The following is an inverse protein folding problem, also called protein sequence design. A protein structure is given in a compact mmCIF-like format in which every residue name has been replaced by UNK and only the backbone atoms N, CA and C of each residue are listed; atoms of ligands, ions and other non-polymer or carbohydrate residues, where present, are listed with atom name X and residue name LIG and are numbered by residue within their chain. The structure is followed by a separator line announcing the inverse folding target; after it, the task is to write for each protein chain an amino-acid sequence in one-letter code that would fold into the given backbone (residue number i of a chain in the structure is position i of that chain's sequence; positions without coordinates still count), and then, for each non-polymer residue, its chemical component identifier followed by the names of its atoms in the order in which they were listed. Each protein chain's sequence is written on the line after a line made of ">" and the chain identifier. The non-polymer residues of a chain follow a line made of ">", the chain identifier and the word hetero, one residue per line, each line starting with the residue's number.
data_IF_119750374095
#
_entry.id   IF_119750374095
#
_cell.length_a   1.000
_cell.length_b   1.000
_cell.length_c   1.000
_cell.angle_alpha   90.00
_cell.angle_beta   90.00
_cell.angle_gamma   90.00
#
_symmetry.space_group_name_H-M   'P 1'
#
loop_
_entity.id
_entity.type
_entity.pdbx_description
1 polymer ?
#
# COMPACT_ATOMS: atom_id res chain seq x y z
N UNK A 1 14.59 21.21 -9.85
CA UNK A 1 15.23 20.48 -11.36
C UNK A 1 14.49 19.37 -11.05
N UNK A 2 13.70 19.32 -12.85
CA UNK A 2 12.99 18.19 -13.47
C UNK A 2 13.55 16.91 -13.53
N UNK A 3 14.74 16.85 -13.04
CA UNK A 3 15.37 15.56 -13.52
C UNK A 3 15.56 14.42 -12.59
N UNK A 4 16.05 13.16 -12.48
CA UNK A 4 16.72 12.21 -11.83
C UNK A 4 17.58 12.26 -11.28
N UNK A 5 18.18 12.03 -10.84
CA UNK A 5 19.41 11.73 -10.24
C UNK A 5 20.26 10.55 -11.02
N UNK A 6 21.33 11.34 -11.50
CA UNK A 6 22.39 10.81 -12.55
C UNK A 6 22.89 9.73 -12.23
N UNK A 7 23.15 9.22 -10.99
CA UNK A 7 23.64 7.66 -10.39
C UNK A 7 22.43 7.18 -9.67
N UNK A 8 22.72 5.88 -9.53
CA UNK A 8 21.80 5.22 -8.68
C UNK A 8 22.03 5.44 -7.10
N UNK A 9 21.27 5.86 -6.69
CA UNK A 9 21.64 6.32 -4.84
C UNK A 9 22.50 4.97 -4.25
N UNK A 10 22.90 5.30 -3.05
CA UNK A 10 23.57 4.44 -2.44
C UNK A 10 22.86 3.08 -1.71
N UNK A 11 21.73 3.77 -0.84
CA UNK A 11 20.68 3.33 -0.81
C UNK A 11 19.57 3.38 -1.52
N UNK A 12 18.46 1.96 -1.22
CA UNK A 12 17.37 1.68 -2.01
C UNK A 12 16.32 1.58 -1.37
N UNK A 13 15.97 2.20 -0.45
CA UNK A 13 14.22 2.45 0.48
C UNK A 13 13.18 1.64 0.07
N UNK A 14 12.30 0.70 0.29
CA UNK A 14 11.22 0.47 -0.21
C UNK A 14 10.68 -0.43 1.04
N UNK A 15 9.57 -0.96 -0.07
CA UNK A 15 8.89 -1.78 0.55
C UNK A 15 8.73 -3.19 -0.17
N UNK A 16 8.57 -4.49 0.87
CA UNK A 16 7.86 -5.47 0.33
C UNK A 16 6.38 -6.13 0.50
N UNK A 17 6.07 -6.10 0.13
CA UNK A 17 4.73 -6.61 0.38
C UNK A 17 4.56 -7.69 0.24
N UNK A 18 3.92 -8.88 0.84
CA UNK A 18 3.46 -10.19 0.85
C UNK A 18 2.01 -10.31 0.95
N UNK A 19 1.11 -10.94 -0.53
CA UNK A 19 0.30 -10.61 -1.12
C UNK A 19 -0.40 -12.27 -0.08
N UNK A 20 0.75 -12.85 0.49
CA UNK A 20 -0.25 -14.22 0.75
C UNK A 20 -0.50 -13.74 2.38
N UNK A 21 0.08 -13.12 2.71
CA UNK A 21 -0.44 -12.77 4.01
C UNK A 21 -1.22 -11.97 4.38
N UNK A 22 -1.34 -11.01 3.43
CA UNK A 22 -2.32 -9.87 3.56
C UNK A 22 -3.40 -10.41 3.95
N UNK A 23 -4.45 -9.83 4.74
CA UNK A 23 -5.44 -10.50 5.29
C UNK A 23 -6.42 -9.26 4.97
N UNK A 24 -6.13 -8.06 4.14
CA UNK A 24 -6.90 -7.41 4.22
C UNK A 24 -7.67 -6.46 5.23
N UNK A 25 -7.34 -6.22 6.67
CA UNK A 25 -7.51 -5.62 7.24
C UNK A 25 -7.62 -3.84 7.47
N UNK A 26 -6.91 -3.23 6.33
CA UNK A 26 -6.19 -1.82 6.40
C UNK A 26 -6.07 -1.06 8.01
N UNK A 27 -5.62 -1.85 8.61
CA UNK A 27 -5.00 -1.46 9.41
C UNK A 27 -3.34 -0.60 8.83
N UNK A 28 -2.98 -0.84 7.47
CA UNK A 28 -2.13 -0.07 7.16
C UNK A 28 -2.25 1.31 6.74
N UNK A 29 -3.79 1.13 5.95
CA UNK A 29 -4.71 2.52 5.64
C UNK A 29 -4.27 3.83 6.26
N UNK A 30 -5.29 3.17 8.46
CA UNK A 30 -5.54 3.84 9.16
C UNK A 30 -3.85 4.43 9.50
N UNK A 31 -3.43 3.28 10.33
CA UNK A 31 -1.99 3.96 10.43
C UNK A 31 -1.15 5.04 10.04
N UNK A 32 -1.16 4.94 7.89
CA UNK A 32 -0.39 5.48 7.46
C UNK A 32 -1.45 7.04 7.06
N UNK A 33 -2.63 7.08 7.02
CA UNK A 33 -3.34 8.36 7.41
C UNK A 33 -2.98 9.12 8.84
N UNK A 34 -3.36 8.30 9.89
CA UNK A 34 -3.15 9.16 11.02
C UNK A 34 -1.40 9.66 11.66
N UNK A 35 -0.33 9.24 10.89
CA UNK A 35 1.07 9.35 10.86
C UNK A 35 1.06 10.42 10.34
N UNK A 36 0.89 10.57 8.80
CA UNK A 36 0.90 11.46 8.17
C UNK A 36 0.27 12.57 7.97
N UNK A 37 -1.00 12.92 8.42
CA UNK A 37 -1.82 13.74 8.99
C UNK A 37 -1.00 14.78 10.25
N UNK A 38 -0.13 14.55 10.84
CA UNK A 38 0.47 15.45 12.07
C UNK A 38 1.95 15.42 11.19
N UNK A 39 2.36 14.56 10.51
CA UNK A 39 3.52 14.18 10.01
C UNK A 39 4.33 15.29 8.89
N UNK A 40 5.38 14.78 7.95
CA UNK A 40 6.06 15.18 6.81
C UNK A 40 4.94 15.87 5.67
N UNK A 41 4.26 15.32 5.39
CA UNK A 41 2.92 15.46 4.13
C UNK A 41 1.91 16.34 4.49
N UNK A 42 1.60 16.84 6.09
CA UNK A 42 0.58 17.28 6.62
C UNK A 42 0.01 18.78 6.09
N UNK A 43 -0.88 18.59 6.13
CA UNK A 43 -2.10 18.48 6.63
C UNK A 43 -2.36 17.19 5.14
N UNK A 44 -3.42 15.60 5.70
CA UNK A 44 -4.15 15.04 4.54
C UNK A 44 -5.62 15.09 4.80
N UNK A 45 -6.32 16.34 4.25
CA UNK A 45 -8.01 16.20 4.41
C UNK A 45 -8.45 15.20 4.27
N UNK A 46 -9.63 15.76 5.12
CA UNK A 46 -10.86 14.19 5.62
C UNK A 46 -11.71 15.31 5.95
N UNK A 47 -12.39 15.77 4.99
CA UNK A 47 -13.69 16.50 4.82
C UNK A 47 -14.88 15.75 4.37
N UNK A 48 -16.06 16.21 5.32
CA UNK A 48 -17.04 14.88 5.68
C UNK A 48 -17.27 13.51 5.32
N UNK A 49 -15.97 12.64 6.13
CA UNK A 49 -16.64 11.59 5.78
C UNK A 49 -17.17 10.08 6.05
N UNK A 50 -18.64 10.94 6.70
CA UNK A 50 -19.52 10.33 7.09
C UNK A 50 -20.25 10.83 6.37
N UNK A 51 -20.70 11.65 5.63
CA UNK A 51 -21.57 12.46 4.88
C UNK A 51 -21.47 12.13 3.05
N UNK A 52 -22.63 12.33 2.74
CA UNK A 52 -22.62 12.26 1.47
C UNK A 52 -21.67 12.62 0.31
N UNK A 53 -20.88 13.31 0.68
CA UNK A 53 -19.70 13.52 -0.50
C UNK A 53 -18.29 13.69 0.33
N UNK A 54 -17.67 12.17 0.83
CA UNK A 54 -16.81 12.46 1.91
C UNK A 54 -15.30 12.17 0.85
N UNK A 55 -14.33 13.47 1.04
CA UNK A 55 -13.47 13.18 0.34
C UNK A 55 -12.24 13.52 1.15
N UNK A 56 -11.24 12.90 1.17
CA UNK A 56 -9.93 12.92 1.31
C UNK A 56 -8.45 12.05 1.05
N UNK A 57 -7.53 12.86 1.37
CA UNK A 57 -5.93 12.25 0.98
C UNK A 57 -5.91 11.04 1.14
N UNK A 58 -5.28 9.88 0.82
CA UNK A 58 -5.12 8.41 1.38
C UNK A 58 -3.73 8.25 0.70
N UNK A 59 -2.34 8.17 1.83
CA UNK A 59 -1.34 7.70 0.64
C UNK A 59 -1.07 6.25 0.62
N UNK A 60 -2.34 5.66 0.86
CA UNK A 60 -2.20 3.65 0.48
C UNK A 60 -3.71 3.50 0.13
N UNK A 61 -3.97 2.21 -0.34
CA UNK A 61 -5.24 1.83 -0.31
C UNK A 61 -5.28 0.72 -0.15
N UNK A 62 -5.47 -0.27 -0.01
CA UNK A 62 -5.85 -1.92 0.16
C UNK A 62 -6.83 -2.56 -1.06
N UNK A 63 -6.78 -3.02 -2.29
CA UNK A 63 -7.80 -3.36 -2.96
C UNK A 63 -7.99 -5.06 -2.89
N UNK A 64 -9.23 -5.68 -2.88
CA UNK A 64 -9.25 -6.96 -2.80
C UNK A 64 -9.93 -7.74 -4.26
N UNK A 65 -9.09 -8.70 -4.73
CA UNK A 65 -9.89 -9.27 -6.20
C UNK A 65 -9.92 -10.55 -5.82
N UNK A 66 -11.00 -11.13 -6.24
CA UNK A 66 -11.39 -12.38 -6.87
C UNK A 66 -9.75 -13.28 -7.84
N UNK A 67 -9.17 -13.87 -7.31
CA UNK A 67 -8.50 -14.39 -8.51
C UNK A 67 -8.41 -15.86 -8.46
N UNK A 68 -8.59 -16.66 -9.49
CA UNK A 68 -8.18 -18.01 -9.74
C UNK A 68 -9.40 -18.46 -10.51
N UNK A 69 -9.65 -19.78 -10.92
CA UNK A 69 -10.93 -19.71 -11.41
C UNK A 69 -12.16 -20.52 -10.71
N UNK A 70 -13.09 -21.16 -10.74
CA UNK A 70 -14.11 -21.82 -9.39
C UNK A 70 -13.43 -22.93 -8.65
N UNK A 71 -12.40 -24.02 -9.23
CA UNK A 71 -11.67 -24.71 -8.29
C UNK A 71 -10.31 -23.94 -7.36
N UNK A 72 -9.84 -22.56 -7.84
CA UNK A 72 -8.65 -22.42 -7.46
C UNK A 72 -8.83 -21.01 -6.55
N UNK A 73 -10.08 -20.43 -6.51
CA UNK A 73 -10.61 -18.98 -6.21
C UNK A 73 -10.13 -18.62 -5.28
N UNK A 74 -9.42 -17.48 -4.69
CA UNK A 74 -9.46 -16.99 -3.88
C UNK A 74 -9.40 -15.48 -3.56
N UNK A 75 -9.56 -14.58 -2.66
CA UNK A 75 -9.40 -13.22 -2.53
C UNK A 75 -7.67 -12.75 -2.09
N UNK A 76 -7.40 -11.87 -3.14
CA UNK A 76 -6.51 -11.41 -3.26
C UNK A 76 -6.22 -9.73 -2.55
N UNK A 77 -5.80 -9.89 -1.50
CA UNK A 77 -5.84 -8.36 -1.23
C UNK A 77 -4.41 -8.25 -1.34
N UNK A 78 -4.62 -6.82 -2.25
CA UNK A 78 -3.38 -5.73 -3.09
C UNK A 78 -3.54 -4.42 -2.62
N UNK A 79 -2.67 -4.26 -1.33
CA UNK A 79 -2.13 -3.15 -0.64
C UNK A 79 -1.49 -2.31 -1.57
N UNK A 80 -1.97 -1.14 -2.51
CA UNK A 80 -0.86 -0.35 -3.05
C UNK A 80 -0.31 1.44 -2.71
N UNK A 81 0.58 1.24 -2.70
CA UNK A 81 0.85 3.23 -2.24
C UNK A 81 2.09 3.08 -2.98
N UNK A 82 2.62 4.39 -3.54
CA UNK A 82 3.92 4.93 -4.19
C UNK A 82 4.95 3.95 -4.13
N UNK A 83 5.02 3.56 -5.41
CA UNK A 83 6.33 2.44 -5.62
C UNK A 83 7.50 3.22 -5.71
N UNK A 84 7.74 4.49 -5.41
CA UNK A 84 9.31 5.23 -5.26
C UNK A 84 10.65 4.78 -6.59
N UNK A 85 9.74 4.99 -7.56
CA UNK A 85 10.18 4.25 -8.80
C UNK A 85 11.59 4.67 -9.16
N UNK A 86 12.38 3.71 -9.93
CA UNK A 86 13.64 3.86 -10.15
C UNK A 86 13.45 5.46 -11.56
N UNK A 87 12.80 4.70 -12.36
CA UNK A 87 12.36 5.81 -13.64
C UNK A 87 11.05 6.54 -13.27
N UNK A 88 11.08 7.39 -12.33
CA UNK A 88 9.69 8.23 -11.74
C UNK A 88 9.57 9.19 -12.78
N UNK A 89 8.78 9.05 -14.02
CA UNK A 89 8.20 9.87 -14.78
C UNK A 89 7.52 11.05 -14.17
N UNK A 90 6.55 10.62 -13.35
CA UNK A 90 6.08 11.84 -12.16
C UNK A 90 6.75 12.54 -11.35
N UNK A 91 8.18 12.15 -11.42
CA UNK A 91 9.28 13.53 -10.77
C UNK A 91 9.59 14.61 -12.87
N UNK A 92 9.80 13.82 -13.85
CA UNK A 92 10.63 14.73 -14.88
C UNK A 92 9.32 15.55 -15.62
N UNK A 93 7.86 14.93 -15.95
CA UNK A 93 6.80 15.67 -15.92
C UNK A 93 6.07 16.94 -14.91
N UNK A 94 6.68 16.79 -13.44
CA UNK A 94 6.73 18.08 -12.93
C UNK A 94 6.96 20.09 -13.28
N UNK A 95 6.19 20.03 -13.55
CA UNK A 95 6.90 21.78 -14.34
C UNK A 95 7.39 22.69 -13.69
N UNK A 96 6.74 22.40 -12.00
CA UNK A 96 7.52 23.53 -10.85
C UNK A 96 8.89 22.55 -10.58
N UNK A 97 8.86 21.19 -10.35
CA UNK A 97 9.87 20.55 -9.88
C UNK A 97 9.72 20.72 -8.39
N UNK A 98 8.48 20.81 -8.25
CA UNK A 98 7.88 20.23 -6.91
C UNK A 98 7.98 18.38 -6.74
N UNK A 99 8.09 17.71 -7.68
CA UNK A 99 8.37 16.16 -7.49
C UNK A 99 9.71 16.26 -7.98
N UNK A 100 10.10 15.23 -6.86
CA UNK A 100 11.55 15.09 -6.71
C UNK A 100 12.34 13.72 -6.70
N UNK A 101 13.25 12.75 -6.60
CA UNK A 101 13.92 11.97 -6.34
C UNK A 101 15.11 12.15 -5.42
N UNK A 102 15.36 11.94 -4.41
CA UNK A 102 16.50 11.87 -3.96
C UNK A 102 17.89 10.39 -4.22
N UNK A 103 18.93 11.20 -4.05
CA UNK A 103 20.18 10.90 -4.57
C UNK A 103 20.73 9.76 -3.18
N UNK A 104 20.17 10.38 -2.43
CA UNK A 104 21.10 9.56 -0.88
C UNK A 104 20.10 8.04 -0.57
N UNK A 105 18.74 7.52 -1.07
CA UNK A 105 18.27 6.67 -0.39
C UNK A 105 16.43 6.48 -1.49
N UNK A 106 16.82 7.48 -2.74
CA UNK A 106 15.61 6.94 -3.71
C UNK A 106 14.51 7.43 -3.26
N UNK A 107 14.07 7.84 -2.38
CA UNK A 107 13.17 8.12 -2.41
C UNK A 107 11.89 9.38 -2.74
N UNK A 108 11.15 9.17 -3.64
CA UNK A 108 10.34 10.08 -4.59
C UNK A 108 9.80 10.62 -3.43
N UNK A 109 9.65 12.16 -3.61
CA UNK A 109 9.06 13.13 -2.61
C UNK A 109 8.00 14.34 -3.59
N UNK A 110 7.62 14.92 -2.99
CA UNK A 110 7.00 16.22 -3.20
C UNK A 110 6.99 17.03 -2.89
N UNK A 111 7.86 18.25 -2.87
CA UNK A 111 7.99 20.25 -2.17
C UNK A 111 6.49 20.62 -2.36
N UNK A 112 5.57 20.44 -1.21
CA UNK A 112 4.49 20.82 -1.43
C UNK A 112 4.51 22.30 -1.50
N UNK A 113 4.82 23.53 -1.08
CA UNK A 113 5.58 24.57 -1.02
C UNK A 113 5.66 24.71 -3.31
N UNK A 114 5.94 24.31 -3.84
CA UNK A 114 6.66 24.27 -5.18
C UNK A 114 5.25 23.88 -5.73
N UNK A 115 4.04 23.02 -5.33
CA UNK A 115 3.03 22.03 -5.80
C UNK A 115 2.15 22.91 -6.23
N UNK A 116 1.69 22.94 -7.32
CA UNK A 116 0.51 23.68 -8.21
C UNK A 116 -0.71 23.33 -8.50
N UNK A 117 -0.83 21.88 -7.73
CA UNK A 117 -1.85 20.51 -7.85
C UNK A 117 -2.18 20.48 -9.06
N UNK A 118 -1.49 20.87 -10.25
CA UNK A 118 -1.70 20.77 -11.88
C UNK A 118 -2.14 19.11 -12.25
N UNK A 119 -1.88 18.28 -11.31
CA UNK A 119 -2.37 16.77 -11.75
C UNK A 119 -1.38 16.17 -12.89
N UNK A 120 -0.59 16.42 -13.39
CA UNK A 120 0.64 15.92 -14.47
C UNK A 120 1.00 14.83 -13.61
N UNK A 121 1.31 14.74 -12.66
CA UNK A 121 2.04 13.47 -11.90
C UNK A 121 1.30 12.63 -12.05
N UNK A 122 -0.18 12.31 -11.20
CA UNK A 122 -0.94 11.39 -11.59
C UNK A 122 -1.01 10.77 -12.73
N UNK A 123 -1.22 11.54 -13.67
CA UNK A 123 -1.55 11.03 -14.67
C UNK A 123 -0.50 10.00 -15.70
N UNK A 124 0.77 10.82 -14.80
CA UNK A 124 1.93 10.12 -15.30
C UNK A 124 2.40 8.72 -14.61
N UNK A 125 1.45 8.43 -13.69
CA UNK A 125 1.68 7.58 -12.58
C UNK A 125 1.05 6.13 -12.54
N UNK A 126 1.62 5.12 -13.48
CA UNK A 126 0.47 4.52 -13.60
C UNK A 126 -0.16 3.25 -12.95
N UNK A 127 0.63 3.50 -11.76
CA UNK A 127 -0.07 3.17 -10.37
C UNK A 127 -1.28 3.39 -9.66
N UNK A 128 -1.55 4.76 -10.31
CA UNK A 128 -2.76 5.79 -9.40
C UNK A 128 -2.17 6.20 -8.18
N UNK A 129 -1.17 6.22 -7.73
CA UNK A 129 -0.54 6.35 -6.58
C UNK A 129 0.07 8.04 -5.68
N UNK A 130 -0.99 8.41 -6.68
CA UNK A 130 -0.80 9.77 -6.52
C UNK A 130 -2.15 10.60 -6.14
N UNK A 131 -2.30 11.69 -5.53
CA UNK A 131 -3.76 11.74 -5.55
C UNK A 131 -3.74 13.67 -5.10
N UNK A 132 -4.74 14.66 -5.98
CA UNK A 132 -4.98 15.53 -5.39
C UNK A 132 -5.74 15.57 -4.08
N UNK A 133 -5.15 16.22 -3.06
CA UNK A 133 -5.48 16.64 -1.86
C UNK A 133 -6.20 18.24 -2.41
N UNK A 134 -7.74 17.99 -2.37
CA UNK A 134 -8.51 19.21 -2.75
C UNK A 134 -8.69 20.71 -2.00
N UNK A 135 -8.30 20.27 -0.97
CA UNK A 135 -8.04 21.31 0.45
C UNK A 135 -7.22 21.95 0.02
N UNK A 136 -6.05 21.04 0.33
CA UNK A 136 -4.32 22.12 0.49
C UNK A 136 -4.33 22.47 -1.05
N UNK A 137 -4.51 22.15 -2.42
CA UNK A 137 -4.03 21.99 -3.71
C UNK A 137 -3.07 21.56 -4.20
N UNK A 138 -2.12 20.53 -3.70
CA UNK A 138 -1.33 20.03 -3.82
C UNK A 138 -1.53 18.75 -4.17
N UNK A 139 -0.46 17.89 -4.80
CA UNK A 139 -0.51 16.65 -4.90
C UNK A 139 -0.19 16.36 -3.95
N UNK A 140 -0.73 14.89 -2.90
CA UNK A 140 -0.42 13.69 -2.23
C UNK A 140 0.32 12.88 -3.05
N UNK A 141 0.94 11.58 -2.05
CA UNK A 141 1.42 10.47 -2.17
C UNK A 141 1.92 9.94 -1.31
N UNK A 142 2.16 8.53 -1.04
CA UNK A 142 3.14 8.07 0.41
C UNK A 142 4.90 8.63 0.22
N UNK A 143 5.05 8.98 1.02
CA UNK A 143 6.52 9.53 1.89
C UNK A 143 7.13 8.50 2.37
N UNK A 144 6.93 7.04 2.08
CA UNK A 144 7.34 6.10 2.98
C UNK A 144 8.26 6.45 4.31
N UNK A 145 7.17 7.60 5.06
CA UNK A 145 7.23 7.63 6.15
C UNK A 145 9.03 8.65 6.81
N UNK A 146 9.28 9.26 5.75
CA UNK A 146 10.13 9.63 5.56
C UNK A 146 10.77 10.28 7.06
N UNK A 147 10.11 11.38 7.63
CA UNK A 147 9.79 11.60 8.56
C UNK A 147 10.07 10.64 9.94
N UNK A 148 9.25 9.14 10.00
CA UNK A 148 9.77 8.60 10.68
C UNK A 148 11.13 7.49 11.04
N UNK A 149 11.46 7.36 9.78
CA UNK A 149 12.64 6.68 9.44
C UNK A 149 14.05 7.00 9.86
N UNK A 150 13.86 8.61 9.47
CA UNK A 150 14.88 9.37 10.56
C UNK A 150 14.81 10.03 11.68
N UNK A 151 13.80 10.16 12.38
CA UNK A 151 13.66 10.22 13.34
C UNK A 151 14.22 9.85 14.42
N UNK A 152 15.36 10.83 15.02
CA UNK A 152 16.06 10.08 15.88
C UNK A 152 15.29 10.06 17.44
N UNK A 153 14.63 10.62 18.01
CA UNK A 153 13.56 10.84 19.19
C UNK A 153 12.79 9.10 19.11
N UNK A 154 12.66 8.55 17.81
CA UNK A 154 11.86 7.35 18.24
C UNK A 154 13.33 6.08 18.16
N UNK A 155 13.13 5.26 18.90
CA UNK A 155 13.54 4.18 19.29
C UNK A 155 14.92 3.48 17.74
N UNK A 156 15.55 2.89 17.48
CA UNK A 156 15.95 2.97 16.25
C UNK A 156 15.32 1.20 15.61
N UNK A 157 14.74 0.20 16.72
CA UNK A 157 14.31 -0.96 16.05
C UNK A 157 13.18 -0.59 15.95
N UNK A 158 11.84 0.86 16.36
CA UNK A 158 10.86 1.20 15.81
C UNK A 158 10.69 2.05 14.72
N UNK A 159 12.55 2.41 13.90
CA UNK A 159 12.23 3.24 12.84
C UNK A 159 12.30 3.02 11.50
N UNK A 160 10.93 2.41 11.32
CA UNK A 160 10.36 2.24 9.93
C UNK A 160 9.23 2.77 9.54
N UNK A 161 8.58 2.59 8.49
CA UNK A 161 7.00 3.24 7.97
C UNK A 161 6.35 2.73 9.04
N UNK A 162 4.94 3.52 8.84
CA UNK A 162 4.15 3.59 10.22
C UNK A 162 3.24 2.42 9.66
N UNK A 163 3.13 2.22 8.60
CA UNK A 163 2.11 1.25 7.38
C UNK A 163 3.08 -0.30 7.78
N UNK A 164 4.18 -0.41 7.98
CA UNK A 164 4.82 -1.72 8.03
C UNK A 164 4.85 -1.97 9.66
N UNK A 165 5.01 -1.33 10.49
CA UNK A 165 4.94 -1.15 11.99
C UNK A 165 3.20 -1.79 12.85
N UNK A 166 2.74 -1.03 11.73
CA UNK A 166 1.23 -1.75 12.42
C UNK A 166 0.46 -2.73 11.82
N UNK A 167 1.54 -3.52 11.03
CA UNK A 167 0.95 -4.56 10.75
C UNK A 167 0.83 -5.86 10.57
N UNK A 168 -0.45 -6.67 11.67
CA UNK A 168 -0.18 -7.42 12.40
C UNK A 168 -0.54 -8.75 11.72
N UNK A 169 -0.48 -9.28 10.29
CA UNK A 169 -0.09 -10.60 9.92
C UNK A 169 0.89 -10.59 9.56
N UNK A 170 2.51 -8.96 9.17
CA UNK A 170 3.41 -9.24 8.78
C UNK A 170 3.92 -9.41 7.39
N UNK A 171 2.67 -8.48 6.80
CA UNK A 171 2.55 -8.87 5.31
C UNK A 171 3.32 -7.68 4.95
N UNK A 172 4.00 -6.38 5.40
CA UNK A 172 4.69 -5.55 4.91
C UNK A 172 5.79 -5.12 5.46
N UNK A 173 6.99 -5.32 4.84
CA UNK A 173 8.19 -5.49 5.66
C UNK A 173 8.94 -3.75 4.62
N UNK A 174 9.92 -3.20 5.14
CA UNK A 174 11.32 -2.38 5.09
C UNK A 174 11.98 -2.19 5.30
N UNK A 175 13.45 -1.73 4.27
CA UNK A 175 14.30 -1.88 4.48
C UNK A 175 14.79 -2.01 3.08
N UNK A 176 16.37 -1.80 2.83
CA UNK A 176 17.47 -0.75 2.10
C UNK A 176 17.56 -2.36 0.53
N UNK A 177 16.66 -2.38 -0.62
CA UNK A 177 16.92 -2.99 -1.59
C UNK A 177 17.88 -3.12 -2.37
N UNK A 178 18.93 -1.87 -2.51
CA UNK A 178 20.50 -1.73 -2.89
C UNK A 178 21.28 -3.00 -2.03
N UNK A 179 21.03 -3.56 -0.85
CA UNK A 179 22.17 -4.36 -0.17
C UNK A 179 21.43 -5.62 -0.07
N UNK A 180 22.06 -6.82 -0.91
CA UNK A 180 21.59 -7.94 -1.22
C UNK A 180 21.62 -8.61 0.04
N UNK A 181 22.19 -8.48 1.45
CA UNK A 181 21.97 -8.95 2.87
C UNK A 181 21.39 -8.93 3.53
N UNK A 182 20.50 -7.83 2.92
CA UNK A 182 19.08 -7.41 3.57
C UNK A 182 18.06 -7.93 4.10
N UNK A 183 17.49 -8.10 5.46
CA UNK A 183 16.19 -8.68 5.30
C UNK A 183 15.06 -8.83 4.06
N UNK A 184 15.08 -7.93 3.10
CA UNK A 184 14.29 -7.15 2.42
C UNK A 184 14.76 -8.04 0.95
N UNK A 185 15.90 -7.71 0.62
CA UNK A 185 16.42 -7.87 -0.32
C UNK A 185 16.70 -9.89 -1.13
N UNK A 186 16.70 -10.56 0.96
CA UNK A 186 16.50 -12.27 0.65
C UNK A 186 15.25 -12.43 0.57
N UNK A 187 14.27 -12.01 1.71
CA UNK A 187 13.33 -12.20 1.55
C UNK A 187 12.08 -12.07 -0.27
N UNK A 188 12.89 -11.11 -0.27
CA UNK A 188 12.81 -10.74 -2.27
C UNK A 188 12.92 -12.26 -3.37
N UNK A 189 14.40 -12.45 -2.77
CA UNK A 189 14.85 -13.28 -3.42
C UNK A 189 14.48 -14.89 -3.07
N UNK A 190 13.93 -15.44 -2.11
CA UNK A 190 14.04 -16.14 -0.92
C UNK A 190 12.08 -16.60 -1.98
N UNK A 191 11.17 -15.90 -2.03
CA UNK A 191 10.09 -15.82 -2.28
C UNK A 191 9.38 -15.54 -3.98
N UNK A 192 10.47 -15.58 -4.54
CA UNK A 192 10.07 -15.00 -5.72
C UNK A 192 9.46 -13.52 -5.82
N UNK A 193 10.13 -12.54 -5.43
CA UNK A 193 9.07 -11.51 -4.95
C UNK A 193 9.78 -10.51 -6.59
N UNK A 194 8.72 -9.82 -7.09
CA UNK A 194 8.42 -9.43 -8.24
C UNK A 194 7.88 -7.77 -8.53
N UNK A 195 8.21 -7.06 -9.69
CA UNK A 195 8.18 -5.75 -9.73
C UNK A 195 6.17 -5.52 -10.46
N UNK A 196 5.68 -4.94 -10.05
CA UNK A 196 4.10 -4.47 -10.23
C UNK A 196 4.67 -3.54 -11.52
N UNK A 197 3.80 -4.38 -12.69
CA UNK A 197 3.52 -3.95 -14.23
C UNK A 197 4.98 -3.45 -14.37
N UNK A 198 5.94 -4.52 -14.85
CA UNK A 198 7.44 -4.32 -15.34
C UNK A 198 7.34 -4.27 -16.47
N UNK A 199 6.04 -4.52 -17.64
CA UNK A 199 6.20 -3.72 -19.16
C UNK A 199 6.08 -2.47 -19.32
N UNK A 200 5.88 -1.54 -17.90
CA UNK A 200 5.46 0.06 -18.03
C UNK A 200 6.86 0.63 -18.23
N UNK A 201 8.32 0.06 -17.74
CA UNK A 201 9.47 0.04 -17.75
C UNK A 201 10.41 1.12 -16.49
N UNK A 202 8.76 1.39 -15.52
CA UNK A 202 9.10 2.33 -14.36
C UNK A 202 10.36 1.80 -13.70
N UNK A 203 10.34 0.21 -13.25
CA UNK A 203 11.62 -0.17 -12.44
C UNK A 203 11.03 0.58 -10.94
N UNK A 204 9.94 -0.24 -10.45
CA UNK A 204 9.41 -0.19 -9.23
C UNK A 204 10.95 -0.53 -7.88
N UNK A 205 10.87 0.88 -6.97
CA UNK A 205 11.69 0.15 -5.73
C UNK A 205 11.16 -1.39 -5.19
N UNK A 206 9.60 -0.76 -4.44
CA UNK A 206 8.92 -1.98 -3.97
C UNK A 206 8.44 -2.99 -4.37
N UNK A 207 8.76 -3.96 -3.92
CA UNK A 207 8.38 -5.79 -4.67
C UNK A 207 6.98 -5.91 -3.67
N UNK A 208 6.42 -6.66 -4.70
CA UNK A 208 5.09 -7.51 -4.22
C UNK A 208 5.99 -9.21 -3.99
N UNK A 209 5.45 -9.75 -2.90
CA UNK A 209 5.58 -11.47 -3.07
C UNK A 209 4.37 -12.07 -3.75
N UNK A 210 4.27 -13.16 -4.30
CA UNK A 210 3.02 -13.87 -4.67
C UNK A 210 2.48 -14.54 -3.97
N UNK A 211 1.12 -14.92 -3.88
CA UNK A 211 0.55 -15.90 -3.05
C UNK A 211 1.01 -17.14 -3.08
N UNK A 212 1.30 -18.06 -2.65
CA UNK A 212 1.47 -19.23 -2.38
C UNK A 212 0.26 -19.96 -2.97
N UNK A 213 0.90 -21.53 -3.65
CA UNK A 213 0.11 -21.93 -4.26
C UNK A 213 -1.16 -22.97 -2.76
N UNK A 214 -2.31 -22.51 -3.17
CA UNK A 214 -3.43 -23.53 -2.28
C UNK A 214 -2.35 -24.68 -2.08
N UNK A 215 -2.62 -25.34 -0.84
CA UNK A 215 -1.89 -26.54 -0.74
C UNK A 215 -3.48 -27.36 -0.67
N UNK A 216 -3.15 -27.95 -2.02
CA UNK A 216 -4.42 -29.41 -2.14
C UNK A 216 -4.85 -29.93 -1.25
N UNK A 217 -6.28 -29.54 -1.33
CA UNK A 217 -6.86 -29.87 -0.06
C UNK A 217 -7.13 -31.28 -0.14
N UNK A 218 -6.80 -32.23 1.07
CA UNK A 218 -6.64 -33.73 0.72
C UNK A 218 -8.01 -34.39 0.31
N UNK A 219 -8.76 -35.07 -0.81
CA UNK A 219 -10.02 -35.44 -1.87
C UNK A 219 -11.24 -35.01 -0.59
N UNK A 220 -11.99 -33.76 -0.80
CA UNK A 220 -13.02 -33.64 0.14
C UNK A 220 -13.69 -34.50 0.95
N UNK A 221 -13.38 -34.03 3.04
CA UNK A 221 -14.85 -33.79 3.58
C UNK A 221 -15.26 -32.30 2.88
N UNK A 222 -15.90 -32.32 2.17
CA UNK A 222 -17.06 -31.62 0.91
C UNK A 222 -17.43 -30.51 2.28
N UNK A 223 -17.56 -29.21 1.93
CA UNK A 223 -18.28 -28.21 2.59
C UNK A 223 -19.20 -28.79 3.14
N UNK A 224 -19.40 -28.81 4.58
CA UNK A 224 -20.72 -29.05 5.25
C UNK A 224 -21.52 -28.21 4.83
N UNK A 225 -22.54 -28.52 3.77
CA UNK A 225 -24.17 -28.16 3.29
C UNK A 225 -24.41 -27.44 4.64
N UNK A 226 -24.71 -26.23 5.05
CA UNK A 226 -25.16 -26.02 6.20
C UNK A 226 -26.84 -26.23 5.34
N UNK A 227 -27.27 -26.41 6.94
CA UNK A 227 -28.47 -27.08 7.17
C UNK A 227 -29.30 -25.37 6.33
N UNK A 228 -30.34 -25.20 5.71
CA UNK A 228 -30.92 -24.48 5.63
C UNK A 228 -31.82 -24.27 6.69
N UNK A 229 -31.64 -22.59 7.04
CA UNK A 229 -32.30 -22.52 8.82
C UNK A 229 -33.69 -22.37 8.13
N UNK A 230 -34.59 -23.36 9.17
CA UNK A 230 -35.67 -23.51 9.19
C UNK A 230 -36.80 -22.13 8.65
N UNK A 231 -37.31 -22.18 7.28
CA UNK A 231 -38.75 -21.42 7.01
C UNK A 231 -39.16 -20.87 8.38
N UNK A 232 -39.29 -19.86 8.78
CA UNK A 232 -39.88 -19.28 9.99
C UNK A 232 -41.72 -19.38 9.46
N UNK A 233 -41.78 -20.41 9.89
CA UNK A 233 -43.73 -21.08 9.86
C UNK A 233 -44.30 -19.75 10.44
N UNK A 234 -45.77 -19.53 9.88
CA UNK A 234 -46.60 -18.83 10.70
C UNK A 234 -46.34 -18.20 12.29
N UNK A 235 -46.07 -18.85 12.78
CA UNK A 235 -45.25 -18.91 14.24
C UNK A 235 -44.24 -19.08 14.45
N UNK A 236 -43.65 -18.95 14.32
CA UNK A 236 -42.02 -18.77 14.38
C UNK A 236 -41.31 -18.27 15.41
N UNK A 237 -42.23 -17.35 15.92
CA UNK A 237 -41.93 -16.83 17.27
C UNK A 237 -42.30 -18.22 18.51
N UNK A 238 -43.31 -18.89 18.15
CA UNK A 238 -43.11 -20.03 19.11
C UNK A 238 -42.58 -20.86 19.19
N UNK A 239 -41.91 -21.40 18.11
CA UNK A 239 -40.89 -22.56 17.80
C UNK A 239 -39.50 -21.73 18.60
N UNK A 240 -39.23 -20.65 18.27
CA UNK A 240 -38.05 -20.52 18.79
C UNK A 240 -38.16 -20.18 20.97
N UNK A 241 -39.73 -20.00 21.07
CA UNK A 241 -39.92 -19.78 23.00
C UNK A 241 -39.95 -21.48 23.47
N UNK A 242 -40.12 -22.73 22.44
CA UNK A 242 -40.16 -23.77 22.67
C UNK A 242 -38.64 -24.68 23.21
N UNK A 243 -38.20 -24.04 22.05
CA UNK A 243 -36.81 -24.12 21.82
C UNK A 243 -35.65 -23.57 22.77
N UNK A 244 -35.81 -23.50 23.62
CA UNK A 244 -35.33 -22.62 25.06
C UNK A 244 -34.99 -23.25 26.03
#
# INVERSE_FOLDING_TARGET
>A
MTSLPAAPPAKRLGLVIDLDTCVGCHACVVACKEWNTGGYPAPLSDTDPYGAEPSGSWLNRVHSFEAGDAATGRTVHFPKSCLHCENAACVTVCPTGASYKRAADGIVLVDEAKCIGCGLCAWACPYGARELDAVEGVMKKCTLCIDRIYNETIPEAERQPACVRTCPAGARHFGDLADPDSAVSELVAARGGFDLMPEMGYRPTNKYLPPRPRRAEPDGDGAVALEPAPEPGFLGWLDRVLSS
#
